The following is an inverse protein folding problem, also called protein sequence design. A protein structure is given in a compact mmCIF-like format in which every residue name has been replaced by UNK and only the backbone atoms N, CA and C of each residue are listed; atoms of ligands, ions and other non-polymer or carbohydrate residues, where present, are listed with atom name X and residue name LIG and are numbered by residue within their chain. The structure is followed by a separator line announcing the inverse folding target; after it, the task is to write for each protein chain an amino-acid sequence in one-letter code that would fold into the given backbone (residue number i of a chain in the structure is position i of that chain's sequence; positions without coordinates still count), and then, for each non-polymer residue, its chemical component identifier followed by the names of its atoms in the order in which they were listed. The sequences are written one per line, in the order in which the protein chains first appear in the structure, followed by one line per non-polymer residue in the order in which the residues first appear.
data_IF_189175930016
#
_entry.id   IF_189175930016
#
_cell.length_a   1.000
_cell.length_b   1.000
_cell.length_c   1.000
_cell.angle_alpha   90.00
_cell.angle_beta   90.00
_cell.angle_gamma   90.00
#
_symmetry.space_group_name_H-M   'P 1'
#
loop_
_entity.id
_entity.type
_entity.pdbx_description
1 polymer ?
#
# COMPACT_ATOMS: atom_id res chain seq x y z
N UNK A 1 8.38 31.53 -24.11
CA UNK A 1 8.73 30.23 -22.94
C UNK A 1 7.97 30.03 -21.66
N UNK A 2 7.17 31.29 -21.17
CA UNK A 2 6.96 31.65 -19.93
C UNK A 2 5.29 30.05 -20.33
N UNK A 3 4.87 30.27 -21.37
CA UNK A 3 3.49 29.70 -21.76
C UNK A 3 3.87 28.05 -21.28
N UNK A 4 5.36 27.83 -21.78
CA UNK A 4 5.61 26.19 -21.78
C UNK A 4 5.93 25.72 -20.45
N UNK A 5 6.22 26.57 -19.27
CA UNK A 5 6.45 26.73 -18.28
C UNK A 5 5.17 26.23 -17.67
N UNK A 6 4.47 27.03 -17.54
CA UNK A 6 3.07 27.10 -16.94
C UNK A 6 1.94 25.83 -17.36
N UNK A 7 2.67 25.63 -18.73
CA UNK A 7 1.70 24.36 -19.39
C UNK A 7 2.25 23.08 -18.44
N UNK A 8 3.26 22.65 -18.64
CA UNK A 8 4.19 21.89 -18.08
C UNK A 8 3.84 21.70 -16.45
N UNK A 9 3.78 22.32 -15.62
CA UNK A 9 3.03 22.74 -14.52
C UNK A 9 1.72 22.26 -14.04
N UNK A 10 0.86 22.69 -14.63
CA UNK A 10 -0.87 22.55 -15.11
C UNK A 10 -0.49 21.10 -15.57
N UNK A 11 -0.01 20.50 -16.34
CA UNK A 11 -0.03 19.05 -16.98
C UNK A 11 0.36 18.25 -15.63
N UNK A 12 1.46 18.81 -15.28
CA UNK A 12 1.67 18.12 -13.79
C UNK A 12 0.74 17.84 -12.59
N UNK A 13 0.43 19.03 -12.05
CA UNK A 13 -0.73 19.39 -10.88
C UNK A 13 -2.01 18.15 -11.32
N UNK A 14 -2.05 18.03 -12.82
CA UNK A 14 -3.60 17.36 -12.96
C UNK A 14 -3.00 15.55 -13.22
N UNK A 15 -2.03 15.46 -13.18
CA UNK A 15 -1.26 14.04 -13.08
C UNK A 15 -1.86 13.26 -11.66
N UNK A 16 -2.57 11.95 -12.46
CA UNK A 16 -2.75 11.31 -11.17
C UNK A 16 -1.05 10.34 -10.64
N UNK A 17 -1.51 10.15 -9.32
CA UNK A 17 -0.38 9.75 -8.84
C UNK A 17 -0.30 8.21 -8.71
N UNK A 18 0.47 7.75 -8.87
CA UNK A 18 0.64 6.60 -9.22
C UNK A 18 1.13 5.68 -7.16
N UNK A 19 0.45 4.58 -6.67
CA UNK A 19 0.45 4.44 -5.79
C UNK A 19 -0.01 2.78 -5.76
N UNK A 20 1.03 2.02 -5.10
CA UNK A 20 1.14 0.49 -5.06
C UNK A 20 1.21 0.01 -3.67
N UNK A 21 0.09 -0.82 -3.15
CA UNK A 21 -0.31 -1.74 -2.11
C UNK A 21 -0.26 -3.25 -2.08
N UNK A 22 0.31 -3.54 -1.23
CA UNK A 22 0.19 -5.18 -0.64
C UNK A 22 -0.71 -5.47 0.01
N UNK A 23 -0.83 -6.76 -0.32
CA UNK A 23 -2.40 -7.95 0.77
C UNK A 23 -1.07 -8.93 1.07
N UNK A 24 -0.52 -8.83 2.08
CA UNK A 24 0.40 -10.27 2.72
C UNK A 24 -0.61 -11.04 3.60
N UNK A 25 -0.59 -11.80 2.96
CA UNK A 25 -1.45 -13.19 3.71
C UNK A 25 -0.70 -13.95 4.57
N UNK A 26 -0.96 -14.81 5.58
CA UNK A 26 0.06 -15.32 6.48
C UNK A 26 -0.69 -16.77 6.12
N UNK A 27 -0.20 -17.64 6.69
CA UNK A 27 -0.70 -18.97 6.87
C UNK A 27 -2.27 -19.57 7.27
N UNK A 28 -2.52 -18.16 8.34
CA UNK A 28 -4.05 -18.53 9.53
C UNK A 28 -4.99 -17.52 8.33
N UNK A 29 -4.52 -17.62 7.04
CA UNK A 29 -5.96 -16.82 5.88
C UNK A 29 -5.91 -15.46 6.77
N UNK A 30 -4.90 -14.60 7.56
CA UNK A 30 -4.55 -13.45 7.90
C UNK A 30 -4.12 -12.31 7.39
N UNK A 31 -4.81 -11.06 7.07
CA UNK A 31 -4.28 -9.91 6.14
C UNK A 31 -3.87 -9.10 7.25
N UNK A 32 -2.13 -8.59 6.85
CA UNK A 32 -1.90 -7.74 7.05
C UNK A 32 -2.01 -6.20 6.93
N UNK A 33 -2.59 -5.38 8.14
CA UNK A 33 -3.38 -4.28 8.46
C UNK A 33 -2.15 -2.90 8.71
N UNK A 34 -2.14 -1.98 8.65
CA UNK A 34 -1.15 -0.74 9.39
C UNK A 34 -2.27 -0.09 9.68
N UNK A 35 -2.08 0.61 11.13
CA UNK A 35 -2.80 1.65 11.60
C UNK A 35 -1.94 3.18 10.99
N UNK A 36 -2.76 4.03 10.52
CA UNK A 36 -1.83 5.43 10.25
C UNK A 36 -1.86 6.13 11.87
N UNK A 37 -0.55 6.67 11.88
CA UNK A 37 -0.04 7.08 13.01
C UNK A 37 -1.08 8.75 13.35
N UNK A 38 -1.06 9.01 14.64
CA UNK A 38 -1.96 10.49 14.70
C UNK A 38 -1.36 11.41 14.42
N UNK A 39 0.03 11.42 14.01
CA UNK A 39 0.32 12.56 12.74
C UNK A 39 0.31 12.61 11.91
N UNK A 40 -0.54 12.05 10.92
CA UNK A 40 -1.36 12.31 10.31
C UNK A 40 -2.77 12.91 9.98
N UNK A 41 -2.41 14.04 9.24
CA UNK A 41 -3.42 15.30 9.55
C UNK A 41 -4.54 14.84 8.74
N UNK A 42 -4.99 13.87 7.73
CA UNK A 42 -6.11 13.45 6.92
C UNK A 42 -6.73 11.89 7.21
N UNK A 43 -5.89 11.41 7.93
CA UNK A 43 -6.22 9.70 8.13
C UNK A 43 -5.56 9.53 9.40
N UNK A 44 -5.32 9.85 10.27
CA UNK A 44 -5.01 9.70 11.26
C UNK A 44 -5.75 8.31 11.97
N UNK A 45 -5.09 7.38 12.37
CA UNK A 45 -6.19 6.04 13.14
C UNK A 45 -6.77 5.27 12.29
N UNK A 46 -6.66 5.89 11.22
CA UNK A 46 -7.31 4.44 10.13
C UNK A 46 -6.67 3.18 9.54
N UNK A 47 -6.80 2.45 9.73
CA UNK A 47 -6.01 0.93 9.11
C UNK A 47 -6.09 0.97 7.27
N UNK A 48 -4.88 0.24 6.84
CA UNK A 48 -5.07 0.92 5.85
C UNK A 48 -4.10 -0.58 5.36
N UNK A 49 -3.56 -0.85 4.11
CA UNK A 49 -2.49 -1.91 3.91
C UNK A 49 -1.36 -1.09 3.71
N UNK A 50 -0.22 -2.02 3.61
CA UNK A 50 1.13 -1.41 3.42
C UNK A 50 1.42 -0.95 2.05
N UNK A 51 1.71 -0.09 1.62
CA UNK A 51 1.88 1.04 0.64
C UNK A 51 2.06 2.34 0.31
N UNK A 52 2.18 2.63 -0.86
CA UNK A 52 2.40 4.19 -0.83
C UNK A 52 2.93 5.15 -2.17
N UNK A 53 3.72 5.92 -2.59
CA UNK A 53 4.01 6.48 -3.95
C UNK A 53 4.99 6.12 -4.46
N UNK A 54 4.55 5.59 -5.78
CA UNK A 54 5.63 4.79 -6.67
C UNK A 54 7.22 6.31 -7.06
N UNK A 55 8.04 5.80 -6.72
CA UNK A 55 8.81 6.69 -7.08
C UNK A 55 9.30 7.30 -8.46
N UNK A 56 9.64 8.10 -8.74
CA UNK A 56 10.61 7.83 -10.27
C UNK A 56 11.65 7.01 -10.34
N UNK A 57 12.43 6.31 -9.59
CA UNK A 57 13.26 5.74 -9.31
C UNK A 57 13.22 3.81 -9.31
N UNK A 58 11.93 4.11 -9.25
CA UNK A 58 11.58 2.53 -8.97
C UNK A 58 11.63 1.78 -10.54
N UNK A 59 11.88 0.88 -10.94
CA UNK A 59 11.95 0.11 -11.88
C UNK A 59 10.46 -0.44 -12.56
N UNK A 60 9.51 -0.54 -11.75
CA UNK A 60 8.76 -0.92 -12.11
C UNK A 60 7.36 -0.94 -10.82
N UNK A 61 6.08 -1.37 -11.07
CA UNK A 61 5.37 -0.58 -9.86
C UNK A 61 5.28 -2.25 -8.72
N UNK A 62 5.66 -3.37 -8.74
CA UNK A 62 6.01 -4.12 -8.33
C UNK A 62 7.36 -3.72 -7.21
N UNK A 63 8.58 -3.27 -7.88
CA UNK A 63 9.71 -2.48 -7.29
C UNK A 63 9.26 -1.42 -5.99
N UNK A 64 8.20 -0.86 -6.52
CA UNK A 64 7.97 0.14 -5.51
C UNK A 64 7.09 -0.33 -4.57
N UNK A 65 6.07 -1.21 -5.05
CA UNK A 65 5.54 -1.42 -3.92
C UNK A 65 5.82 -2.46 -2.73
N UNK A 66 7.23 -3.16 -3.22
CA UNK A 66 8.09 -4.09 -2.28
C UNK A 66 8.78 -3.16 -1.39
N UNK A 67 9.28 -1.95 -1.82
CA UNK A 67 10.10 -0.51 -1.12
C UNK A 67 9.73 -0.37 -0.02
N UNK A 68 7.85 0.00 -0.42
CA UNK A 68 7.14 0.81 0.41
C UNK A 68 6.70 -0.21 1.59
N UNK A 69 6.75 -1.54 1.20
CA UNK A 69 6.34 -2.50 2.30
C UNK A 69 7.51 -3.05 3.42
N UNK A 70 8.73 -2.92 2.72
CA UNK A 70 10.19 -2.32 3.38
C UNK A 70 10.38 -1.19 4.15
N UNK A 71 10.03 -0.16 3.69
CA UNK A 71 9.86 1.05 4.57
C UNK A 71 9.14 1.05 5.78
N UNK A 72 7.89 0.81 5.21
CA UNK A 72 6.33 1.01 6.57
C UNK A 72 6.50 -0.47 7.34
N UNK A 73 6.71 -1.39 6.99
CA UNK A 73 6.97 -2.68 7.68
C UNK A 73 8.16 -3.55 7.80
N UNK A 74 9.15 -3.46 7.40
CA UNK A 74 10.53 -3.89 7.49
C UNK A 74 10.17 -5.59 6.74
N UNK A 75 9.38 -5.87 5.95
CA UNK A 75 8.92 -6.95 5.25
C UNK A 75 9.58 -6.86 4.03
N UNK A 76 10.47 -7.45 3.78
CA UNK A 76 11.09 -8.03 2.21
C UNK A 76 10.43 -8.97 1.35
N UNK A 77 9.97 -8.92 0.29
CA UNK A 77 9.38 -9.57 -0.93
C UNK A 77 10.08 -9.57 -1.91
N UNK A 78 10.34 -10.39 -2.58
CA UNK A 78 10.78 -10.44 -3.81
C UNK A 78 9.75 -10.27 -4.91
N UNK A 79 10.16 -9.37 -6.00
CA UNK A 79 8.83 -9.11 -6.89
C UNK A 79 8.05 -10.24 -7.66
N UNK A 80 8.90 -11.01 -8.01
CA UNK A 80 8.74 -12.32 -8.36
C UNK A 80 7.31 -13.05 -7.60
N UNK A 81 7.05 -12.58 -6.52
CA UNK A 81 6.68 -13.68 -5.39
C UNK A 81 4.96 -12.46 -5.38
N UNK A 82 4.92 -11.48 -6.03
CA UNK A 82 3.92 -10.88 -6.07
C UNK A 82 3.06 -11.01 -7.06
N UNK A 83 1.66 -11.11 -6.70
CA UNK A 83 0.56 -11.39 -7.91
C UNK A 83 -0.24 -10.04 -7.83
N UNK A 84 -0.29 -9.66 -9.12
CA UNK A 84 -1.10 -8.70 -9.22
C UNK A 84 -3.42 -8.27 -9.11
N UNK A 85 -3.59 -7.66 -8.77
CA UNK A 85 -5.06 -8.20 -8.15
C UNK A 85 -6.03 -7.48 -8.86
N UNK A 86 -5.88 -5.92 -8.68
CA UNK A 86 -6.90 -5.06 -8.96
C UNK A 86 -6.10 -3.29 -8.97
N UNK A 87 -6.40 -2.76 -10.26
CA UNK A 87 -6.26 -1.46 -10.06
C UNK A 87 -7.56 -0.40 -9.91
N UNK A 88 -7.50 0.60 -8.52
CA UNK A 88 -8.21 1.16 -8.25
C UNK A 88 -8.12 2.62 -8.60
N UNK A 89 -9.02 3.28 -9.32
CA UNK A 89 -9.02 4.59 -10.37
C UNK A 89 -9.79 5.57 -9.06
N UNK A 90 -8.67 6.35 -8.59
CA UNK A 90 -9.66 7.21 -7.46
C UNK A 90 -9.59 8.78 -8.14
N UNK A 91 -9.64 10.01 -7.78
CA UNK A 91 -10.05 11.21 -8.16
C UNK A 91 -8.53 11.47 -8.60
N UNK A 92 -7.56 11.55 -7.42
CA UNK A 92 -6.27 12.11 -7.25
C UNK A 92 -5.28 11.19 -7.57
N UNK A 93 -5.46 9.37 -7.86
CA UNK A 93 -4.34 8.73 -7.55
C UNK A 93 -4.99 7.56 -8.61
N UNK A 94 -3.81 6.39 -8.84
CA UNK A 94 -3.98 4.98 -9.80
C UNK A 94 -3.63 4.38 -8.45
N UNK A 95 -4.62 3.58 -7.50
CA UNK A 95 -3.87 2.48 -6.63
C UNK A 95 -3.65 1.27 -7.23
N UNK A 96 -2.82 0.45 -7.01
CA UNK A 96 -2.06 -0.65 -7.79
C UNK A 96 -2.20 -1.50 -6.76
N UNK A 97 -3.22 -3.22 -6.22
CA UNK A 97 -2.84 -3.34 -5.22
C UNK A 97 -2.59 -5.32 -5.89
N UNK A 98 -1.58 -5.73 -5.16
CA UNK A 98 -0.95 -6.71 -5.47
C UNK A 98 -1.13 -8.02 -3.86
N UNK A 99 -0.88 -8.88 -4.08
CA UNK A 99 -1.17 -9.67 -2.83
C UNK A 99 0.09 -11.23 -3.03
N UNK A 100 0.80 -11.41 -1.87
CA UNK A 100 1.47 -11.93 -1.47
C UNK A 100 1.69 -13.04 -0.34
N UNK A 101 1.69 -14.30 0.21
CA UNK A 101 1.70 -15.16 0.66
C UNK A 101 3.13 -15.32 1.27
N UNK A 102 4.27 -14.97 0.29
CA UNK A 102 5.76 -14.86 1.00
C UNK A 102 6.55 -14.01 1.12
N UNK A 103 7.30 -13.63 2.26
CA UNK A 103 8.01 -12.49 2.56
C UNK A 103 9.01 -13.44 3.74
N UNK A 104 10.50 -12.50 4.02
CA UNK A 104 10.99 -12.38 4.84
C UNK A 104 11.10 -10.81 5.88
N UNK A 105 11.91 -11.43 7.30
CA UNK A 105 12.13 -10.52 8.20
C UNK A 105 10.35 -10.58 9.07
N UNK A 106 10.70 -9.78 9.84
CA UNK A 106 9.24 -9.50 11.31
C UNK A 106 9.14 -7.96 11.24
N UNK A 107 7.93 -8.21 11.60
CA UNK A 107 7.26 -6.47 11.35
C UNK A 107 7.80 -5.46 12.18
N UNK A 108 8.46 -4.37 11.75
CA UNK A 108 9.10 -3.62 12.22
C UNK A 108 8.59 -1.76 11.99
N UNK A 109 7.83 -0.97 12.48
CA UNK A 109 7.33 -0.11 12.01
C UNK A 109 7.97 1.01 12.70
N UNK A 110 9.07 1.58 11.97
CA UNK A 110 9.60 2.68 11.00
C UNK A 110 9.61 3.83 11.01
N UNK A 111 10.20 4.86 11.69
CA UNK A 111 9.98 5.97 10.26
C UNK A 111 10.56 7.02 8.97
N UNK A 112 9.53 6.70 8.21
CA UNK A 112 9.98 7.08 6.69
C UNK A 112 11.41 7.38 6.97
N UNK A 113 12.47 7.01 5.98
CA UNK A 113 14.04 7.61 5.95
C UNK A 113 13.88 8.69 5.24
N UNK A 114 12.91 9.21 4.42
CA UNK A 114 12.92 10.56 4.11
C UNK A 114 12.71 11.85 4.78
N UNK A 115 11.57 11.55 5.30
CA UNK A 115 10.91 12.60 6.12
C UNK A 115 11.44 12.19 8.14
N UNK A 116 11.66 11.13 8.03
CA UNK A 116 11.79 10.65 9.97
C UNK A 116 10.46 10.55 10.56
N UNK A 117 9.24 10.68 9.56
CA UNK A 117 7.80 10.54 10.46
C UNK A 117 7.75 8.94 10.63
N UNK A 118 7.15 8.65 11.44
CA UNK A 118 6.72 7.67 12.11
C UNK A 118 5.08 7.69 11.36
N UNK A 119 4.78 6.90 10.21
CA UNK A 119 3.70 6.93 9.52
C UNK A 119 2.43 6.12 9.75
N UNK A 120 3.35 4.84 9.72
CA UNK A 120 2.40 4.11 11.20
C UNK A 120 2.83 3.74 12.52
N UNK A 121 1.90 3.38 13.69
CA UNK A 121 2.19 3.13 14.95
C UNK A 121 1.56 1.96 15.65
N UNK A 122 1.05 0.86 14.25
CA UNK A 122 0.69 0.02 14.81
C UNK A 122 -0.04 -0.92 13.76
N UNK A 123 0.02 -2.45 13.81
CA UNK A 123 -0.05 -3.37 12.86
C UNK A 123 -1.11 -4.15 13.52
N UNK A 124 -2.24 -5.21 12.57
CA UNK A 124 -2.90 -6.32 13.30
C UNK A 124 -2.41 -7.32 11.73
N UNK A 125 -2.70 -8.58 12.20
CA UNK A 125 -3.24 -9.83 11.31
C UNK A 125 -4.75 -9.90 11.56
N UNK A 126 -5.18 -10.04 10.43
CA UNK A 126 -6.71 -10.03 10.88
C UNK A 126 -7.35 -10.65 9.74
N UNK A 127 -8.46 -11.30 9.79
CA UNK A 127 -9.67 -11.85 8.59
C UNK A 127 -10.81 -10.89 7.92
N UNK A 128 -10.82 -11.05 6.72
CA UNK A 128 -11.84 -10.42 6.57
C UNK A 128 -12.78 -10.05 7.15
N UNK A 129 -13.52 -10.64 7.88
CA UNK A 129 -14.50 -10.42 8.83
C UNK A 129 -14.19 -9.30 10.18
N UNK A 130 -12.97 -9.63 10.50
CA UNK A 130 -12.55 -8.96 11.53
C UNK A 130 -11.97 -7.45 10.75
N UNK A 131 -12.02 -6.91 9.68
CA UNK A 131 -11.60 -5.96 9.20
C UNK A 131 -13.18 -5.21 8.92
N UNK A 132 -14.08 -5.93 8.49
CA UNK A 132 -15.60 -5.65 8.23
C UNK A 132 -15.88 -5.01 9.67
N UNK A 133 -15.35 -5.40 10.84
CA UNK A 133 -15.73 -4.39 12.08
C UNK A 133 -14.79 -3.48 12.61
N UNK A 134 -14.36 -2.72 11.89
CA UNK A 134 -12.97 -1.65 12.15
C UNK A 134 -13.72 -0.44 11.94
N UNK A 135 -14.22 0.39 12.87
CA UNK A 135 -14.72 1.73 11.89
C UNK A 135 -14.03 2.62 11.07
N UNK A 136 -12.52 2.40 11.28
CA UNK A 136 -12.18 3.12 10.77
C UNK A 136 -10.51 2.65 9.78
N UNK A 137 -11.75 1.45 8.59
CA UNK A 137 -10.95 1.15 7.77
C UNK A 137 -11.31 1.70 6.22
N UNK A 138 -9.98 1.66 5.44
CA UNK A 138 -10.33 2.14 4.32
C UNK A 138 -10.40 1.08 3.57
N UNK A 139 -10.56 0.02 3.49
CA UNK A 139 -10.14 -1.23 3.00
C UNK A 139 -11.05 -1.84 2.52
N UNK A 140 -11.31 -2.12 0.71
CA UNK A 140 -12.48 -2.51 0.32
C UNK A 140 -12.70 -4.18 0.50
N UNK A 141 -13.68 -4.50 0.82
CA UNK A 141 -13.41 -5.82 1.45
C UNK A 141 -13.94 -6.87 -0.51
N UNK A 142 -14.28 -6.37 -1.39
CA UNK A 142 -14.41 -6.81 -2.88
C UNK A 142 -12.81 -7.40 -2.84
N UNK A 143 -11.80 -6.41 -2.98
CA UNK A 143 -10.46 -6.52 -3.22
C UNK A 143 -10.01 -6.88 -2.45
N UNK A 144 -9.94 -7.65 -1.11
CA UNK A 144 -9.67 -8.83 -0.40
C UNK A 144 -10.14 -10.00 -0.57
N UNK A 145 -11.07 -10.31 -0.93
CA UNK A 145 -11.69 -11.56 -1.72
C UNK A 145 -11.26 -11.90 -3.02
N UNK A 146 -10.86 -10.65 -4.11
CA UNK A 146 -10.00 -10.95 -5.05
C UNK A 146 -9.07 -11.44 -4.86
N UNK A 147 -8.47 -11.21 -3.74
CA UNK A 147 -7.10 -11.43 -3.60
C UNK A 147 -6.74 -12.18 -3.08
N UNK A 148 -7.22 -13.46 -2.00
CA UNK A 148 -7.71 -14.46 -1.43
C UNK A 148 -7.79 -15.00 -2.50
N UNK A 149 -9.08 -15.09 -3.79
CA UNK A 149 -9.33 -15.86 -4.40
C UNK A 149 -7.96 -16.13 -5.68
N UNK A 150 -7.04 -15.01 -5.62
CA UNK A 150 -6.08 -15.30 -6.82
C UNK A 150 -5.12 -16.33 -5.80
N UNK A 151 -4.90 -16.68 -5.04
CA UNK A 151 -3.80 -17.26 -4.09
C UNK A 151 -4.16 -18.71 -4.38
N UNK A 152 -5.35 -18.86 -4.35
CA UNK A 152 -5.92 -19.95 -3.79
C UNK A 152 -5.79 -21.06 -5.35
N UNK A 153 -6.06 -20.11 -6.54
CA UNK A 153 -5.53 -20.28 -7.87
C UNK A 153 -4.21 -20.71 -8.61
N UNK A 154 -3.02 -20.67 -7.47
CA UNK A 154 -1.86 -20.72 -8.16
C UNK A 154 -1.27 -21.78 -7.39
#
# INVERSE_FOLDING_TARGET
MIYKKHWNSFLNENKKKEIASIICVNDEQRILILRRSKTDKHKADFWDLPGGHIDPSDDSLEAGAARELQEEAGLNVSMGDLTYVTKRELHKANRYIFVTTKWTGDINLKPNPKTDILEHDDHKWVTIEEIKELEQSIIPNYILRKALDKIKNE
#
